data_IF_821613047118
#
_entry.id   IF_821613047118
#
_cell.length_a   1.000
_cell.length_b   1.000
_cell.length_c   1.000
_cell.angle_alpha   90.00
_cell.angle_beta   90.00
_cell.angle_gamma   90.00
#
_symmetry.space_group_name_H-M   'P 1'
#
loop_
_entity.id
_entity.type
_entity.pdbx_description
1 polymer ?
#
# COMPACT_ATOMS: atom_id res chain seq x y z
N UNK A 1 31.65 -2.71 15.68
CA UNK A 1 31.43 -4.02 14.86
C UNK A 1 29.53 -3.82 15.02
N UNK A 2 28.83 -4.06 14.06
CA UNK A 2 27.79 -3.69 13.95
C UNK A 2 26.54 -4.68 13.83
N UNK A 3 25.37 -5.04 13.77
CA UNK A 3 24.07 -6.31 13.72
C UNK A 3 24.40 -6.40 12.58
N UNK A 4 24.17 -7.87 12.56
CA UNK A 4 23.54 -8.80 10.67
C UNK A 4 23.07 -9.85 11.32
N UNK A 5 22.70 -10.47 9.94
CA UNK A 5 22.00 -11.38 10.02
C UNK A 5 22.61 -12.66 9.40
N UNK A 6 22.63 -13.92 10.20
CA UNK A 6 23.44 -15.08 9.54
C UNK A 6 22.46 -16.66 9.15
N UNK A 7 22.46 -17.17 8.37
CA UNK A 7 22.12 -18.19 8.46
C UNK A 7 22.73 -20.02 9.57
N UNK A 8 21.75 -20.21 10.14
CA UNK A 8 22.09 -21.07 11.12
C UNK A 8 22.40 -22.89 10.59
N UNK A 9 21.84 -22.83 9.03
CA UNK A 9 22.00 -23.94 8.68
C UNK A 9 22.27 -23.95 7.16
N UNK A 10 22.32 -24.89 6.11
CA UNK A 10 22.21 -24.96 4.41
C UNK A 10 20.61 -24.22 3.93
N UNK A 11 20.95 -23.65 2.98
CA UNK A 11 19.67 -22.81 2.53
C UNK A 11 19.60 -23.35 0.95
N UNK A 12 18.66 -23.96 0.61
CA UNK A 12 18.61 -24.60 -0.63
C UNK A 12 17.93 -23.53 -1.66
N UNK A 13 18.17 -23.88 -3.14
CA UNK A 13 17.78 -23.22 -3.86
C UNK A 13 16.49 -22.94 -4.36
N UNK A 14 16.13 -22.38 -3.88
CA UNK A 14 14.10 -21.32 -3.91
C UNK A 14 13.38 -21.49 -2.84
N UNK A 15 14.30 -22.10 -1.87
CA UNK A 15 13.79 -21.89 -0.29
C UNK A 15 13.23 -20.30 0.34
N UNK A 16 12.50 -20.59 0.96
CA UNK A 16 12.44 -18.87 1.94
C UNK A 16 12.87 -19.12 2.66
N UNK A 17 13.69 -18.00 2.95
CA UNK A 17 14.89 -17.93 4.22
C UNK A 17 13.86 -17.03 5.05
N UNK A 18 13.06 -16.26 4.78
CA UNK A 18 12.57 -15.07 5.90
C UNK A 18 10.87 -14.33 5.35
N UNK A 19 10.23 -13.97 6.03
CA UNK A 19 9.20 -13.44 5.54
C UNK A 19 8.78 -12.36 6.91
N UNK A 20 8.33 -11.58 6.45
CA UNK A 20 7.45 -10.52 7.59
C UNK A 20 6.65 -9.57 6.57
N UNK A 21 5.59 -9.61 7.59
CA UNK A 21 5.14 -8.64 7.41
C UNK A 21 5.32 -7.16 8.02
N UNK A 22 5.25 -6.31 7.01
CA UNK A 22 5.92 -4.65 7.34
C UNK A 22 4.67 -4.20 8.86
N UNK A 23 5.81 -3.54 9.58
CA UNK A 23 5.35 -2.96 11.01
C UNK A 23 4.17 -1.90 10.52
N UNK A 24 4.78 -1.09 9.23
CA UNK A 24 3.84 0.14 8.53
C UNK A 24 4.08 -0.09 7.44
N UNK A 25 3.39 0.56 6.18
CA UNK A 25 3.35 0.66 5.01
C UNK A 25 2.73 2.02 4.46
N UNK A 26 3.15 2.43 4.02
CA UNK A 26 2.40 3.36 3.08
C UNK A 26 2.88 3.21 1.39
N UNK A 27 1.83 3.47 0.40
CA UNK A 27 1.79 3.72 -0.76
C UNK A 27 1.94 5.13 -1.19
N UNK A 28 3.53 5.35 -2.34
CA UNK A 28 3.55 6.87 -2.73
C UNK A 28 2.41 7.49 -3.49
N UNK A 29 2.46 8.47 -3.10
CA UNK A 29 1.35 9.47 -3.81
C UNK A 29 1.73 9.89 -4.93
N UNK A 30 2.85 9.28 -5.66
CA UNK A 30 3.13 9.36 -7.21
C UNK A 30 1.79 8.80 -7.79
N UNK A 31 2.12 9.14 -9.48
CA UNK A 31 1.10 8.51 -10.53
C UNK A 31 1.50 7.12 -10.54
N UNK A 32 -0.11 6.74 -10.53
CA UNK A 32 -0.63 5.39 -10.48
C UNK A 32 -0.53 4.76 -9.31
N UNK A 33 -0.85 5.81 -8.36
CA UNK A 33 -1.65 5.51 -6.76
C UNK A 33 -2.80 4.49 -6.95
N UNK A 34 -3.52 5.70 -7.67
CA UNK A 34 -5.15 5.18 -7.64
C UNK A 34 -5.45 4.54 -8.22
N UNK A 35 -4.61 3.08 -8.50
CA UNK A 35 -4.93 1.73 -8.84
C UNK A 35 -4.32 0.98 -7.95
N UNK A 36 -3.93 1.02 -6.68
CA UNK A 36 -3.78 0.36 -5.71
C UNK A 36 -4.59 0.32 -4.31
N UNK A 37 -4.74 -1.03 -3.66
CA UNK A 37 -5.08 -1.03 -2.69
C UNK A 37 -4.44 -0.46 -1.64
N UNK A 38 -4.96 0.59 -0.31
CA UNK A 38 -4.24 1.11 0.87
C UNK A 38 -3.91 -0.16 1.93
N UNK A 39 -5.12 -1.37 1.80
CA UNK A 39 -4.96 -2.44 2.28
C UNK A 39 -3.98 -3.62 2.43
N UNK A 40 -4.12 -4.00 1.43
CA UNK A 40 -3.62 -5.29 0.75
C UNK A 40 -2.42 -4.90 -0.09
N UNK A 41 -2.05 -3.95 -0.77
CA UNK A 41 -0.93 -3.20 -1.54
C UNK A 41 -1.19 -4.03 -3.39
N UNK A 42 -2.06 -4.86 -3.37
CA UNK A 42 -2.19 -5.07 -4.41
C UNK A 42 -2.94 -4.24 -5.74
N UNK A 43 -2.26 -3.98 -7.24
CA UNK A 43 -3.20 -3.54 -8.11
C UNK A 43 -4.36 -3.93 -8.62
N UNK A 44 -5.58 -2.90 -8.77
CA UNK A 44 -6.34 -3.46 -8.86
C UNK A 44 -6.63 -3.56 -10.94
N UNK A 45 -5.93 -2.88 -11.01
CA UNK A 45 -5.83 -2.67 -12.85
C UNK A 45 -5.14 -3.78 -13.51
N UNK A 46 -4.61 -4.66 -12.63
CA UNK A 46 -3.91 -5.62 -13.39
C UNK A 46 -2.66 -5.43 -14.27
N UNK A 47 -1.92 -4.48 -13.90
CA UNK A 47 -0.87 -3.64 -15.10
C UNK A 47 -0.31 -4.44 -15.03
N UNK A 48 0.37 -5.15 -14.29
CA UNK A 48 1.81 -5.80 -14.37
C UNK A 48 1.23 -7.38 -14.76
N UNK A 49 -0.06 -7.77 -15.51
CA UNK A 49 -0.12 -8.88 -16.13
C UNK A 49 -0.61 -10.43 -15.66
N UNK A 50 -1.19 -10.42 -14.32
CA UNK A 50 -2.00 -11.75 -13.94
C UNK A 50 -3.74 -11.64 -14.01
N UNK A 51 -3.41 -12.92 -15.65
CA UNK A 51 -5.15 -12.88 -15.88
C UNK A 51 -6.03 -12.90 -14.71
N UNK A 52 -7.42 -12.55 -15.48
CA UNK A 52 -8.36 -12.44 -15.10
C UNK A 52 -8.87 -12.09 -13.54
N UNK A 53 -9.12 -11.23 -12.92
CA UNK A 53 -10.44 -10.89 -11.78
C UNK A 53 -11.11 -9.62 -12.76
N UNK A 54 -12.12 -9.26 -12.45
CA UNK A 54 -12.72 -8.20 -12.91
C UNK A 54 -12.20 -6.97 -12.57
N UNK A 55 -11.87 -5.66 -13.93
CA UNK A 55 -11.09 -4.84 -13.10
C UNK A 55 -12.03 -4.08 -11.45
N UNK A 56 -12.17 -4.39 -10.46
CA UNK A 56 -12.16 -4.43 -9.60
C UNK A 56 -11.49 -2.74 -9.04
N UNK A 57 -12.11 -1.49 -10.03
CA UNK A 57 -11.25 -0.12 -9.61
C UNK A 57 -11.29 -0.12 -8.05
N UNK A 58 -10.47 0.82 -7.72
CA UNK A 58 -10.20 1.07 -6.16
C UNK A 58 -11.16 2.06 -5.99
N UNK A 59 -11.87 2.21 -4.67
CA UNK A 59 -12.66 3.13 -4.14
C UNK A 59 -12.13 4.17 -3.64
N UNK A 60 -12.23 5.32 -3.59
CA UNK A 60 -11.38 6.71 -2.73
C UNK A 60 -12.33 6.53 -1.30
N UNK A 61 -11.64 6.59 -0.11
CA UNK A 61 -12.34 6.89 0.89
C UNK A 61 -13.00 8.14 1.10
N UNK A 62 -14.55 8.40 1.10
CA UNK A 62 -15.33 9.36 0.58
C UNK A 62 -14.73 10.56 2.01
N UNK A 63 -14.04 10.50 3.05
CA UNK A 63 -13.86 10.97 4.15
C UNK A 63 -11.99 11.74 4.01
N UNK A 64 -11.28 11.26 3.44
CA UNK A 64 -10.19 11.79 3.15
C UNK A 64 -9.93 12.01 1.70
N UNK A 65 -9.99 11.42 0.82
CA UNK A 65 -9.81 11.19 -0.78
C UNK A 65 -8.42 11.04 -0.78
N UNK A 66 -7.62 10.44 -0.14
CA UNK A 66 -6.47 10.28 -0.41
C UNK A 66 -6.62 8.32 -0.40
N UNK A 67 -6.99 7.58 0.98
CA UNK A 67 -6.61 6.27 0.21
C UNK A 67 -7.59 5.72 -0.36
N UNK A 68 -7.33 4.46 -0.98
CA UNK A 68 -8.08 4.09 -1.99
C UNK A 68 -8.02 2.13 -1.39
N UNK A 69 -8.91 1.57 -1.67
CA UNK A 69 -9.46 0.05 -1.40
C UNK A 69 -10.56 -0.62 -2.04
N UNK A 70 -9.99 -1.56 -2.84
CA UNK A 70 -10.32 -2.66 -3.43
C UNK A 70 -11.93 -3.18 -3.01
N UNK A 71 -12.06 -3.59 -1.96
CA UNK A 71 -12.91 -4.12 -1.12
C UNK A 71 -13.50 -3.26 0.02
N UNK A 72 -14.86 -3.48 0.40
CA UNK A 72 -15.61 -2.93 1.72
C UNK A 72 -14.84 -3.91 2.69
N UNK A 73 -14.20 -5.02 2.72
CA UNK A 73 -13.34 -6.01 2.99
C UNK A 73 -12.29 -5.17 3.47
N UNK A 74 -11.25 -4.84 3.04
CA UNK A 74 -10.35 -4.27 2.75
C UNK A 74 -10.50 -2.72 3.55
N UNK A 75 -11.19 -2.09 3.12
CA UNK A 75 -11.70 -0.41 3.71
C UNK A 75 -11.91 -0.63 5.62
N UNK A 76 -12.52 -1.54 5.42
CA UNK A 76 -12.80 -2.19 7.04
C UNK A 76 -11.69 -2.93 8.02
N UNK A 77 -10.87 -3.26 7.22
CA UNK A 77 -9.84 -3.90 8.36
C UNK A 77 -8.53 -2.69 8.15
N UNK A 78 -8.33 -2.13 6.84
CA UNK A 78 -7.61 -0.92 6.98
C UNK A 78 -7.71 0.23 8.48
N UNK A 79 -9.27 0.64 8.31
CA UNK A 79 -9.90 1.42 9.46
C UNK A 79 -9.67 0.99 11.02
N UNK A 80 -9.54 0.07 11.26
CA UNK A 80 -9.35 -0.95 12.19
C UNK A 80 -7.82 -1.18 13.28
N UNK A 81 -6.56 -0.76 11.94
CA UNK A 81 -5.53 -1.05 11.82
C UNK A 81 -4.88 0.38 11.96
N UNK A 82 -4.84 1.15 10.71
CA UNK A 82 -4.61 2.38 11.04
C UNK A 82 -5.14 3.67 10.27
N UNK A 83 -6.01 3.12 9.39
CA UNK A 83 -6.84 4.41 8.58
C UNK A 83 -7.77 5.31 9.31
N UNK A 84 -8.31 5.20 10.46
CA UNK A 84 -8.90 5.65 11.12
C UNK A 84 -8.13 6.85 11.95
N UNK A 85 -6.93 6.75 12.17
CA UNK A 85 -5.89 7.82 12.64
C UNK A 85 -5.08 8.46 11.59
N UNK A 86 -4.88 7.71 10.76
CA UNK A 86 -3.99 8.22 9.72
C UNK A 86 -5.15 9.53 8.86
N UNK A 87 -6.73 9.43 8.78
CA UNK A 87 -7.99 9.95 8.01
C UNK A 87 -7.61 11.13 8.69
N UNK A 88 -7.86 11.04 10.12
CA UNK A 88 -7.51 12.26 10.97
C UNK A 88 -6.31 13.25 10.46
N UNK A 89 -5.54 12.90 9.83
CA UNK A 89 -4.19 13.52 9.73
C UNK A 89 -4.49 13.86 8.53
N UNK A 90 -4.84 13.12 7.39
CA UNK A 90 -5.67 13.66 6.30
C UNK A 90 -6.11 14.44 5.46
N UNK A 91 -7.52 14.54 6.37
CA UNK A 91 -8.20 15.95 6.34
C UNK A 91 -8.11 17.07 6.65
N UNK A 92 -6.59 17.03 7.20
CA UNK A 92 -6.22 18.63 7.51
C UNK A 92 -5.12 18.77 6.66
N UNK A 93 -4.46 17.91 6.22
CA UNK A 93 -3.67 18.63 5.38
C UNK A 93 -4.03 18.60 3.76
N UNK A 94 -4.05 20.26 3.50
CA UNK A 94 -3.75 20.47 2.06
C UNK A 94 -3.50 19.54 0.66
N UNK A 95 -4.88 19.14 -0.39
CA UNK A 95 -4.54 18.03 -1.36
C UNK A 95 -3.50 18.67 -2.01
N UNK A 96 -2.76 19.58 -1.94
CA UNK A 96 -1.65 20.47 -3.02
C UNK A 96 -0.26 19.82 -2.48
N UNK A 97 -0.03 19.46 -1.23
CA UNK A 97 1.07 18.88 0.02
C UNK A 97 1.20 17.33 -0.04
N UNK A 98 -0.51 16.61 -0.88
CA UNK A 98 -0.76 15.29 -1.11
C UNK A 98 0.52 14.85 -2.77
N UNK A 99 0.35 15.68 -3.39
CA UNK A 99 0.79 15.64 -4.70
C UNK A 99 2.39 15.70 -4.78
N UNK A 100 3.65 14.65 -5.09
CA UNK A 100 4.61 15.37 -4.99
C UNK A 100 4.80 16.26 -6.09
N UNK A 101 5.50 18.18 -5.71
CA UNK A 101 5.96 18.21 -6.05
C UNK A 101 7.14 18.66 -6.94
N UNK A 102 7.69 17.47 -7.42
CA UNK A 102 9.02 16.94 -7.97
C UNK A 102 8.83 16.73 -9.43
N UNK A 103 8.00 17.02 -10.04
CA UNK A 103 8.15 17.04 -11.58
C UNK A 103 7.94 18.14 -12.25
N UNK A 104 9.39 18.87 -12.19
CA UNK A 104 9.19 20.17 -13.22
C UNK A 104 10.49 20.50 -13.55
N UNK A 105 11.35 19.63 -13.82
CA UNK A 105 12.68 19.51 -14.53
C UNK A 105 12.73 18.98 -16.01
#
# INVERSE_FOLDING_TARGET
MGSGLFATAAIDAGQEIYNLNPIFKTLDAGPGHESFCHYCSEDAQDVLGKDSKPVAQTKACTGCDVARFCSKKCRKQAWTLFHRDERRILERVPKCQLRPCWRTA
#
